data_IF_514320253220
#
_entry.id   IF_514320253220
#
_cell.length_a   1.000
_cell.length_b   1.000
_cell.length_c   1.000
_cell.angle_alpha   90.00
_cell.angle_beta   90.00
_cell.angle_gamma   90.00
#
_symmetry.space_group_name_H-M   'P 1'
#
loop_
_entity.id
_entity.type
_entity.pdbx_description
1 polymer ?
#
# COMPACT_ATOMS: atom_id res chain seq x y z
N UNK A 1 4.68 -16.45 27.50
CA UNK A 1 5.39 -17.62 27.03
C UNK A 1 5.71 -18.06 25.56
N UNK A 2 6.29 -17.26 24.51
CA UNK A 2 6.28 -17.48 23.59
C UNK A 2 6.60 -18.93 23.20
N UNK A 3 6.15 -19.25 22.25
CA UNK A 3 6.53 -21.02 21.97
C UNK A 3 6.57 -21.02 20.31
N UNK A 4 8.01 -21.07 20.08
CA UNK A 4 8.73 -21.48 18.52
C UNK A 4 8.31 -22.90 18.35
N UNK A 5 7.59 -23.22 17.24
CA UNK A 5 7.81 -24.60 16.75
C UNK A 5 8.03 -25.02 15.91
N UNK A 6 9.33 -25.39 15.52
CA UNK A 6 10.17 -26.12 14.32
C UNK A 6 9.54 -27.42 13.83
N UNK A 7 9.35 -27.51 12.70
CA UNK A 7 8.66 -28.68 12.08
C UNK A 7 9.63 -29.81 11.26
N UNK A 8 10.02 -30.83 11.67
CA UNK A 8 11.47 -31.19 10.79
C UNK A 8 11.15 -31.87 9.18
N UNK A 9 11.91 -30.92 8.48
CA UNK A 9 11.72 -31.39 7.03
C UNK A 9 12.15 -32.82 6.35
N UNK A 10 10.96 -33.71 5.48
CA UNK A 10 11.09 -34.73 4.72
C UNK A 10 10.92 -34.56 3.39
N UNK A 11 12.59 -34.83 2.79
CA UNK A 11 12.58 -34.69 1.50
C UNK A 11 11.60 -35.31 0.75
N UNK A 12 10.62 -34.83 -0.44
CA UNK A 12 9.96 -35.88 -1.37
C UNK A 12 9.54 -35.01 -2.37
N UNK A 13 10.50 -35.58 -3.65
CA UNK A 13 10.00 -34.94 -5.02
C UNK A 13 8.59 -35.47 -5.17
N UNK A 14 8.27 -34.06 -5.83
CA UNK A 14 6.34 -34.42 -6.35
C UNK A 14 6.47 -34.11 -7.77
N UNK A 15 5.30 -34.39 -8.59
CA UNK A 15 5.70 -33.93 -10.04
C UNK A 15 4.99 -33.04 -10.19
N UNK A 16 5.29 -32.24 -11.11
CA UNK A 16 4.86 -30.97 -11.25
C UNK A 16 3.25 -30.78 -11.45
N UNK A 17 2.33 -30.13 -10.86
CA UNK A 17 1.40 -29.61 -11.40
C UNK A 17 0.98 -28.83 -12.85
N UNK A 18 -0.04 -29.53 -13.69
CA UNK A 18 -0.45 -28.53 -14.53
C UNK A 18 -0.55 -27.17 -14.69
N UNK A 19 -0.06 -26.22 -14.98
CA UNK A 19 -0.61 -24.69 -14.85
C UNK A 19 -1.54 -24.66 -15.75
N UNK A 20 -2.92 -24.42 -14.99
CA UNK A 20 -3.94 -23.45 -15.46
C UNK A 20 -3.61 -22.06 -15.39
N UNK A 21 -3.50 -21.83 -17.24
CA UNK A 21 -3.54 -20.34 -17.39
C UNK A 21 -4.68 -19.53 -16.68
N UNK A 22 -4.31 -18.60 -15.96
CA UNK A 22 -5.26 -17.48 -15.58
C UNK A 22 -4.20 -16.78 -16.52
N UNK A 23 -5.36 -15.47 -17.22
CA UNK A 23 -5.07 -14.68 -18.23
C UNK A 23 -4.20 -13.74 -17.55
N UNK A 24 -2.74 -13.97 -17.20
CA UNK A 24 -2.01 -12.69 -16.81
C UNK A 24 -2.31 -11.50 -18.08
N UNK A 25 -2.55 -10.45 -17.63
CA UNK A 25 -2.22 -8.68 -18.14
C UNK A 25 -0.40 -8.91 -18.10
N UNK A 26 -0.12 -9.71 -19.25
CA UNK A 26 1.24 -9.36 -19.40
C UNK A 26 1.29 -7.95 -19.95
N UNK A 27 1.35 -7.11 -18.67
CA UNK A 27 2.40 -5.72 -19.21
C UNK A 27 3.53 -6.05 -19.44
N UNK A 28 3.77 -5.70 -20.69
CA UNK A 28 5.32 -5.72 -21.32
C UNK A 28 5.68 -4.64 -20.72
N UNK A 29 6.92 -4.71 -19.72
CA UNK A 29 7.61 -4.03 -19.28
C UNK A 29 8.52 -3.54 -20.01
N UNK A 30 8.01 -2.24 -20.92
CA UNK A 30 9.31 -1.67 -21.51
C UNK A 30 10.42 -0.74 -20.46
N UNK A 31 11.30 -1.36 -20.92
CA UNK A 31 11.95 -0.33 -20.26
C UNK A 31 11.92 1.25 -20.77
N UNK A 32 11.61 1.87 -20.48
CA UNK A 32 11.49 3.14 -20.80
C UNK A 32 12.86 3.82 -20.88
N UNK A 33 12.96 4.09 -22.16
CA UNK A 33 14.11 4.94 -22.71
C UNK A 33 14.12 6.46 -22.26
N UNK A 34 12.63 6.88 -21.86
CA UNK A 34 12.30 7.78 -21.79
C UNK A 34 12.68 9.08 -20.78
N UNK A 35 12.91 10.34 -20.48
CA UNK A 35 13.18 11.19 -20.17
C UNK A 35 12.03 11.20 -18.74
N UNK A 36 12.61 11.21 -17.69
CA UNK A 36 12.04 11.32 -16.39
C UNK A 36 11.92 12.59 -16.23
N UNK A 37 10.67 13.08 -15.95
CA UNK A 37 10.46 14.47 -16.11
C UNK A 37 10.09 15.01 -14.27
N UNK A 38 10.75 15.50 -13.52
CA UNK A 38 10.90 15.92 -12.15
C UNK A 38 9.85 17.24 -12.12
N UNK A 39 9.75 17.02 -10.82
CA UNK A 39 8.42 17.85 -10.49
C UNK A 39 8.23 18.41 -9.11
N UNK A 40 8.85 19.45 -8.26
CA UNK A 40 8.55 20.05 -7.26
C UNK A 40 7.33 20.35 -6.42
N UNK A 41 7.19 19.69 -5.60
CA UNK A 41 5.95 19.75 -4.63
C UNK A 41 5.83 20.48 -3.14
N UNK A 42 6.95 20.40 -2.54
CA UNK A 42 7.33 21.02 -1.40
C UNK A 42 6.58 22.34 -0.93
N UNK A 43 6.29 22.92 -1.65
CA UNK A 43 5.61 24.53 -1.18
C UNK A 43 4.34 24.75 -2.05
N UNK A 44 3.96 23.55 -2.48
CA UNK A 44 2.21 23.61 -3.00
C UNK A 44 1.36 23.64 -1.93
N UNK A 45 0.24 24.40 -2.16
CA UNK A 45 -0.47 24.13 -1.83
C UNK A 45 -2.08 22.80 -1.83
N UNK A 46 -2.10 22.34 -0.85
CA UNK A 46 -2.86 20.76 -1.08
C UNK A 46 -3.38 20.58 -2.30
N UNK A 47 -4.47 21.54 -2.55
CA UNK A 47 -5.14 21.71 -4.16
C UNK A 47 -4.03 21.87 -5.43
N UNK A 48 -2.77 22.51 -5.32
CA UNK A 48 -2.36 22.12 -6.77
C UNK A 48 -1.35 20.87 -6.29
N UNK A 49 -0.90 20.41 -4.95
CA UNK A 49 -0.76 18.79 -4.92
C UNK A 49 -1.61 18.35 -5.33
N UNK A 50 -2.90 18.08 -5.57
CA UNK A 50 -3.62 17.78 -6.19
C UNK A 50 -3.70 17.30 -7.24
N UNK A 51 -3.56 18.41 -8.06
CA UNK A 51 -3.66 18.31 -9.66
C UNK A 51 -2.04 17.54 -9.63
N UNK A 52 -1.08 18.64 -9.55
CA UNK A 52 -0.16 18.16 -9.83
C UNK A 52 0.13 16.49 -9.43
N UNK A 53 -0.26 15.61 -8.59
CA UNK A 53 -0.01 14.28 -8.09
C UNK A 53 -1.25 13.08 -9.13
N UNK A 54 -2.17 13.85 -9.16
CA UNK A 54 -3.11 13.80 -10.43
C UNK A 54 -2.51 13.41 -11.58
N UNK A 55 -1.96 14.43 -12.34
CA UNK A 55 -0.91 14.62 -13.28
C UNK A 55 0.09 13.45 -13.78
N UNK A 56 0.72 13.43 -12.30
CA UNK A 56 1.99 12.55 -12.36
C UNK A 56 1.27 10.57 -12.36
N UNK A 57 0.06 10.57 -12.06
CA UNK A 57 -0.88 9.39 -11.78
C UNK A 57 -1.07 9.01 -13.52
N UNK A 58 -1.70 10.39 -13.96
CA UNK A 58 -1.88 10.13 -15.46
C UNK A 58 -0.86 9.80 -16.42
N UNK A 59 0.04 10.88 -16.20
CA UNK A 59 1.38 10.49 -17.17
C UNK A 59 2.05 9.18 -16.90
N UNK A 60 2.31 8.71 -15.71
CA UNK A 60 2.58 7.72 -15.32
C UNK A 60 2.02 6.55 -16.27
N UNK A 61 1.02 6.62 -16.95
CA UNK A 61 0.48 5.30 -17.37
C UNK A 61 0.97 5.26 -18.65
N UNK A 62 1.68 6.17 -19.28
CA UNK A 62 2.35 6.24 -20.29
C UNK A 62 4.35 6.33 -19.84
N UNK A 63 4.74 5.22 -20.46
CA UNK A 63 6.25 4.63 -19.63
C UNK A 63 6.97 5.29 -20.49
N UNK A 64 6.64 6.48 -21.61
CA UNK A 64 7.51 6.88 -22.68
C UNK A 64 8.11 7.98 -21.72
N UNK A 65 7.15 8.67 -20.91
CA UNK A 65 7.43 9.92 -19.93
C UNK A 65 6.93 10.02 -18.86
N UNK A 66 7.92 9.67 -18.15
CA UNK A 66 7.69 9.03 -16.61
C UNK A 66 7.82 10.26 -15.95
N UNK A 67 6.61 10.66 -14.75
CA UNK A 67 6.63 11.48 -13.96
C UNK A 67 7.36 11.48 -12.31
N UNK A 68 8.24 12.19 -11.86
CA UNK A 68 8.38 12.13 -10.43
C UNK A 68 8.09 13.41 -9.59
N UNK A 69 7.48 13.35 -8.74
CA UNK A 69 7.71 14.07 -7.67
C UNK A 69 8.75 14.71 -6.64
N UNK A 70 9.29 15.36 -6.48
CA UNK A 70 10.28 15.98 -5.40
C UNK A 70 9.54 16.48 -4.59
N UNK A 71 9.28 15.86 -3.33
CA UNK A 71 9.22 16.48 -1.94
C UNK A 71 10.33 17.34 -1.63
N UNK A 72 11.18 16.73 -1.54
CA UNK A 72 12.72 16.98 -1.02
C UNK A 72 13.92 17.18 -1.68
N UNK A 73 14.77 18.20 -1.85
CA UNK A 73 16.02 17.74 -3.02
C UNK A 73 16.98 16.95 -2.43
N UNK A 74 16.83 15.79 -1.28
CA UNK A 74 17.49 14.88 -1.12
C UNK A 74 16.55 13.85 -0.95
N UNK A 75 15.85 13.35 -1.77
CA UNK A 75 15.30 12.27 -2.15
C UNK A 75 16.35 10.99 -2.49
N UNK A 76 16.34 9.81 -1.35
CA UNK A 76 17.24 9.00 -1.57
C UNK A 76 16.85 8.11 -1.97
N UNK A 77 15.50 7.62 -2.45
CA UNK A 77 15.22 6.94 -3.70
C UNK A 77 15.80 7.24 -4.78
N UNK A 78 15.71 8.44 -5.42
CA UNK A 78 16.78 8.95 -6.92
C UNK A 78 18.33 8.52 -6.51
N UNK A 79 18.51 8.99 -5.60
CA UNK A 79 19.81 8.84 -5.78
C UNK A 79 20.40 7.15 -5.88
N UNK A 80 19.73 6.57 -4.81
CA UNK A 80 19.99 5.08 -4.02
C UNK A 80 19.92 4.24 -5.55
N UNK A 81 18.53 4.22 -6.35
CA UNK A 81 18.33 3.49 -7.27
C UNK A 81 18.69 4.21 -8.78
N UNK A 82 18.61 5.33 -8.93
CA UNK A 82 18.90 5.83 -10.47
C UNK A 82 19.84 7.05 -10.51
N UNK A 83 20.75 6.69 -9.64
CA UNK A 83 21.63 7.95 -9.11
C UNK A 83 21.41 9.05 -9.87
N UNK A 84 20.30 9.52 -9.50
CA UNK A 84 20.08 11.43 -9.87
C UNK A 84 20.32 11.92 -8.70
N UNK A 85 21.25 12.90 -8.36
CA UNK A 85 21.51 13.41 -7.35
C UNK A 85 20.91 15.35 -7.49
N UNK A 86 20.48 15.40 -8.35
CA UNK A 86 20.65 16.74 -8.59
C UNK A 86 19.54 16.66 -10.22
N UNK A 87 17.89 16.71 -9.94
CA UNK A 87 17.01 16.40 -11.03
C UNK A 87 16.95 17.94 -11.64
N UNK A 88 16.98 18.10 -13.00
CA UNK A 88 16.32 19.19 -13.48
C UNK A 88 14.84 19.50 -13.08
N UNK A 89 14.20 20.21 -12.82
CA UNK A 89 13.05 20.38 -12.47
C UNK A 89 12.28 21.33 -13.82
N UNK A 90 10.74 20.36 -13.86
CA UNK A 90 9.91 21.29 -14.48
C UNK A 90 9.25 22.15 -13.78
N UNK A 91 9.09 23.11 -14.50
CA UNK A 91 7.90 24.53 -13.56
C UNK A 91 6.83 23.40 -13.69
N UNK A 92 5.65 23.68 -12.30
CA UNK A 92 4.34 23.30 -12.32
C UNK A 92 3.65 23.31 -13.45
N UNK A 93 3.57 24.67 -13.67
CA UNK A 93 2.25 25.00 -14.87
C UNK A 93 3.03 24.85 -16.24
N UNK A 94 4.24 24.39 -16.56
CA UNK A 94 4.38 23.69 -17.77
C UNK A 94 4.11 22.10 -17.83
N UNK A 95 4.35 21.20 -16.46
CA UNK A 95 4.19 19.69 -16.57
C UNK A 95 2.69 20.23 -16.51
N UNK A 96 1.86 20.78 -15.58
CA UNK A 96 0.29 20.60 -15.87
C UNK A 96 -0.35 21.13 -17.36
N UNK A 97 -0.20 21.86 -18.29
CA UNK A 97 -0.01 22.31 -19.71
C UNK A 97 0.15 21.18 -20.29
N UNK A 98 1.58 20.24 -20.50
CA UNK A 98 2.06 19.05 -20.91
C UNK A 98 1.02 17.98 -20.97
N UNK A 99 0.48 17.38 -19.25
CA UNK A 99 -0.41 16.28 -19.06
C UNK A 99 -1.88 16.76 -19.36
N UNK A 100 -2.14 17.80 -19.25
CA UNK A 100 -3.28 18.02 -20.10
C UNK A 100 -3.75 17.84 -21.33
N UNK A 101 -2.23 18.78 -22.29
CA UNK A 101 -2.35 18.22 -23.29
C UNK A 101 -2.74 16.52 -24.19
N UNK A 102 -1.88 16.02 -23.47
CA UNK A 102 -1.39 14.59 -23.75
C UNK A 102 -2.94 13.67 -23.35
N UNK A 103 -3.52 14.09 -22.07
CA UNK A 103 -5.32 13.68 -21.65
C UNK A 103 -6.40 13.99 -22.42
N UNK A 104 -5.91 15.00 -23.60
CA UNK A 104 -7.04 15.62 -24.42
C UNK A 104 -7.96 17.03 -23.50
N UNK A 105 -7.09 18.02 -22.24
CA UNK A 105 -7.25 18.81 -21.99
C UNK A 105 -8.70 18.28 -21.08
N UNK A 106 -9.14 17.07 -20.48
CA UNK A 106 -9.84 17.07 -19.68
C UNK A 106 -9.53 17.32 -18.15
N UNK A 107 -10.49 18.03 -17.81
CA UNK A 107 -10.43 18.86 -16.12
C UNK A 107 -11.73 18.41 -15.29
N UNK A 108 -11.91 18.48 -13.99
CA UNK A 108 -12.82 18.33 -13.21
C UNK A 108 -12.79 19.90 -12.17
N UNK A 109 -13.92 20.33 -11.90
CA UNK A 109 -13.72 21.73 -10.87
C UNK A 109 -14.61 20.77 -9.85
N UNK A 110 -13.77 21.49 -9.15
CA UNK A 110 -14.75 21.32 -7.26
C UNK A 110 -14.05 22.47 -6.38
N UNK A 111 -15.09 22.77 -5.29
CA UNK A 111 -14.98 23.67 -4.32
C UNK A 111 -14.22 23.17 -3.05
N UNK A 112 -12.65 23.35 -2.80
CA UNK A 112 -11.75 22.59 -1.45
C UNK A 112 -12.16 22.97 -0.69
N UNK A 113 -13.54 24.12 -0.59
CA UNK A 113 -13.91 24.62 0.96
C UNK A 113 -15.05 23.76 1.69
N UNK A 114 -15.74 23.08 0.65
CA UNK A 114 -16.88 22.66 0.92
C UNK A 114 -17.20 21.51 0.17
N UNK A 115 -16.30 20.62 -0.30
CA UNK A 115 -16.22 19.52 -0.77
C UNK A 115 -14.77 18.99 -0.45
N UNK A 116 -14.28 19.25 0.26
CA UNK A 116 -12.37 18.50 1.55
C UNK A 116 -12.92 17.12 1.66
N UNK A 117 -14.20 16.78 2.10
CA UNK A 117 -14.76 15.55 2.38
C UNK A 117 -14.67 14.64 1.38
N UNK A 118 -15.12 15.10 0.13
CA UNK A 118 -15.39 14.64 -0.94
C UNK A 118 -14.12 14.04 -2.08
N UNK A 119 -13.03 14.75 -1.98
CA UNK A 119 -11.96 14.43 -2.30
C UNK A 119 -11.21 12.44 -2.45
N UNK A 120 -11.70 12.02 -2.00
CA UNK A 120 -11.71 10.69 -2.34
C UNK A 120 -11.98 10.34 -3.53
N UNK A 121 -12.96 10.64 -3.64
CA UNK A 121 -14.51 10.37 -4.79
C UNK A 121 -14.26 11.11 -5.77
N UNK A 122 -13.32 12.09 -5.59
CA UNK A 122 -12.93 13.36 -6.82
C UNK A 122 -11.58 12.49 -7.44
N UNK A 123 -10.34 12.09 -6.71
CA UNK A 123 -9.71 11.03 -6.59
C UNK A 123 -10.19 9.79 -7.96
N UNK A 124 -11.08 9.31 -7.60
CA UNK A 124 -11.25 8.11 -8.16
C UNK A 124 -11.85 8.35 -9.63
N UNK A 125 -12.78 9.56 -10.27
CA UNK A 125 -13.53 10.54 -11.14
C UNK A 125 -12.14 10.72 -12.08
N UNK A 126 -11.29 11.55 -11.48
CA UNK A 126 -9.49 11.91 -11.94
C UNK A 126 -9.58 10.52 -12.42
N UNK A 127 -9.01 9.54 -12.09
CA UNK A 127 -8.33 8.38 -12.15
C UNK A 127 -9.30 7.72 -12.94
N UNK A 128 -10.64 7.86 -13.39
CA UNK A 128 -11.61 7.12 -14.58
C UNK A 128 -11.66 7.90 -15.57
N UNK A 129 -11.69 8.78 -15.45
CA UNK A 129 -12.12 10.42 -16.30
C UNK A 129 -10.81 10.39 -17.24
N UNK A 130 -9.62 10.16 -16.66
CA UNK A 130 -8.30 10.61 -17.04
C UNK A 130 -8.21 12.15 -17.17
N UNK A 131 -9.07 12.93 -16.05
CA UNK A 131 -9.20 14.39 -15.77
C UNK A 131 -8.23 14.83 -14.66
N UNK A 132 -8.28 16.09 -14.53
CA UNK A 132 -7.10 16.95 -13.98
C UNK A 132 -7.93 17.81 -12.82
N UNK A 133 -8.20 17.28 -11.47
CA UNK A 133 -8.86 18.29 -10.88
C UNK A 133 -8.02 19.76 -10.39
N UNK A 134 -9.16 20.69 -10.74
CA UNK A 134 -8.91 21.95 -10.11
C UNK A 134 -9.96 22.75 -8.89
N UNK A 135 -9.35 22.90 -8.02
CA UNK A 135 -10.01 23.81 -6.86
C UNK A 135 -10.87 25.53 -7.80
N UNK A 136 -11.96 25.58 -7.78
CA UNK A 136 -12.73 26.51 -7.80
C UNK A 136 -12.64 28.25 -6.91
N UNK A 137 -12.16 27.85 -6.35
CA UNK A 137 -11.72 29.01 -5.54
C UNK A 137 -10.30 29.93 -6.03
N UNK A 138 -9.07 29.18 -6.45
CA UNK A 138 -8.12 29.16 -6.87
C UNK A 138 -7.85 29.45 -8.27
N UNK A 139 -9.15 28.80 -8.85
CA UNK A 139 -9.29 29.28 -10.08
C UNK A 139 -10.11 30.86 -10.44
N UNK A 140 -9.60 31.87 -10.60
CA UNK A 140 -10.51 33.31 -10.88
C UNK A 140 -10.35 32.32 -12.61
N UNK A 141 -10.88 32.89 -13.46
CA UNK A 141 -11.57 32.44 -14.75
C UNK A 141 -10.35 32.39 -15.65
N UNK A 142 -9.68 33.16 -15.28
CA UNK A 142 -8.36 33.87 -16.23
C UNK A 142 -6.84 32.01 -15.71
N UNK A 143 -7.39 31.80 -14.44
CA UNK A 143 -5.62 30.59 -14.40
C UNK A 143 -5.96 29.35 -14.25
N UNK A 144 -6.99 28.64 -15.08
CA UNK A 144 -6.82 27.16 -15.62
C UNK A 144 -5.66 27.39 -16.69
N UNK A 145 -4.79 26.40 -16.53
CA UNK A 145 -3.65 26.01 -17.41
C UNK A 145 -4.55 26.24 -18.67
N UNK A 146 -3.79 26.98 -20.17
CA UNK A 146 -4.68 26.90 -21.34
C UNK A 146 -4.93 25.52 -21.96
N UNK A 147 -4.20 24.25 -21.75
CA UNK A 147 -4.37 23.28 -22.25
C UNK A 147 -5.92 22.53 -21.60
N UNK A 148 -6.52 23.24 -20.74
CA UNK A 148 -7.66 23.14 -19.68
C UNK A 148 -8.86 22.96 -20.46
N UNK A 149 -9.35 22.51 -21.58
CA UNK A 149 -10.48 22.83 -22.51
C UNK A 149 -11.51 21.97 -22.41
N UNK A 150 -11.28 20.96 -21.95
CA UNK A 150 -12.82 20.13 -21.63
C UNK A 150 -13.42 19.80 -20.01
N UNK A 151 -14.41 20.46 -20.06
CA UNK A 151 -14.75 19.75 -18.39
C UNK A 151 -15.79 18.81 -18.36
N UNK A 152 -14.50 17.68 -17.23
CA UNK A 152 -14.89 16.37 -17.83
C UNK A 152 -16.05 15.94 -16.92
N UNK A 153 -15.74 16.51 -15.61
CA UNK A 153 -17.16 16.70 -14.11
C UNK A 153 -17.21 18.01 -13.88
N UNK A 154 -18.19 18.65 -13.33
CA UNK A 154 -18.45 19.27 -12.68
C UNK A 154 -18.59 19.28 -11.26
N UNK A 155 -18.06 18.77 -10.30
CA UNK A 155 -18.42 18.35 -8.71
C UNK A 155 -19.22 19.71 -7.99
N UNK A 156 -18.83 20.94 -8.31
CA UNK A 156 -19.43 22.08 -7.75
C UNK A 156 -20.98 22.41 -7.84
N UNK A 157 -21.39 21.30 -8.64
CA UNK A 157 -22.86 21.65 -9.66
C UNK A 157 -23.39 19.93 -8.67
N UNK A 158 -22.79 19.00 -9.14
CA UNK A 158 -23.28 17.58 -9.40
C UNK A 158 -23.14 17.09 -7.37
N UNK A 159 -21.87 17.47 -7.20
CA UNK A 159 -21.54 17.44 -5.21
C UNK A 159 -21.78 18.46 -4.97
N UNK A 160 -22.43 19.79 -4.77
CA UNK A 160 -23.02 20.81 -4.18
C UNK A 160 -23.29 20.25 -3.03
N UNK A 161 -24.88 19.05 -2.66
CA UNK A 161 -24.80 19.03 -1.32
C UNK A 161 -24.57 17.83 -0.83
N UNK A 162 -23.59 16.97 -1.38
CA UNK A 162 -23.58 15.65 -1.18
C UNK A 162 -22.59 15.29 0.40
N UNK A 163 -23.36 14.58 0.76
CA UNK A 163 -22.12 13.77 1.63
C UNK A 163 -20.92 12.86 1.05
N UNK A 164 -20.00 12.26 1.93
CA UNK A 164 -19.43 11.36 1.76
C UNK A 164 -20.01 10.07 1.37
N UNK A 165 -21.22 9.51 1.59
CA UNK A 165 -22.46 8.24 1.29
C UNK A 165 -22.51 8.65 0.26
N UNK A 166 -23.14 9.69 -0.08
CA UNK A 166 -23.93 10.25 -1.59
C UNK A 166 -22.83 9.98 -2.69
N UNK A 167 -21.53 11.15 -2.41
CA UNK A 167 -20.90 10.55 -3.56
C UNK A 167 -20.33 9.20 -3.68
N UNK A 168 -20.04 8.76 -2.78
CA UNK A 168 -19.78 7.47 -2.60
C UNK A 168 -20.26 6.65 -3.79
N UNK A 169 -21.99 6.74 -3.32
CA UNK A 169 -22.99 6.30 -4.07
C UNK A 169 -22.71 6.47 -5.61
N UNK A 170 -22.68 7.74 -6.05
CA UNK A 170 -22.65 8.50 -7.76
C UNK A 170 -21.46 7.56 -8.17
N UNK A 171 -20.05 7.72 -7.41
CA UNK A 171 -19.08 6.62 -8.16
C UNK A 171 -19.40 5.35 -8.47
N UNK A 172 -19.70 4.43 -7.53
CA UNK A 172 -20.60 3.21 -7.43
C UNK A 172 -21.52 3.26 -8.72
N UNK A 173 -22.36 4.14 -8.57
CA UNK A 173 -23.36 3.16 -9.82
C UNK A 173 -22.85 3.98 -11.18
N UNK A 174 -22.10 4.87 -11.27
CA UNK A 174 -21.56 5.32 -12.68
C UNK A 174 -19.93 4.99 -13.10
N UNK A 175 -19.16 4.26 -12.25
CA UNK A 175 -17.49 4.18 -12.79
C UNK A 175 -17.47 3.11 -12.10
N UNK A 176 -18.00 2.12 -10.94
CA UNK A 176 -17.28 0.92 -10.47
C UNK A 176 -16.73 0.23 -11.32
N UNK A 177 -17.33 -0.20 -12.73
CA UNK A 177 -16.70 -1.13 -13.66
C UNK A 177 -15.10 -0.30 -14.47
N UNK A 178 -15.36 0.17 -14.04
CA UNK A 178 -13.94 1.18 -14.49
C UNK A 178 -12.43 0.84 -13.32
N UNK A 179 -13.03 0.51 -12.58
CA UNK A 179 -12.13 0.72 -11.44
C UNK A 179 -11.48 -0.87 -11.13
N UNK A 180 -10.57 -0.87 -11.03
CA UNK A 180 -9.51 -1.99 -10.69
C UNK A 180 -9.31 -2.63 -9.20
N UNK A 181 -9.57 -1.83 -8.21
CA UNK A 181 -8.95 -2.22 -6.62
C UNK A 181 -9.61 -0.99 -5.77
N UNK A 182 -9.42 -0.71 -5.00
CA UNK A 182 -9.97 0.04 -3.68
C UNK A 182 -8.69 0.64 -2.55
N UNK A 183 -9.23 2.04 -2.66
CA UNK A 183 -7.97 2.73 -1.58
C UNK A 183 -9.22 3.07 -0.80
N UNK A 184 -8.74 3.78 0.42
CA UNK A 184 -9.13 4.71 1.87
C UNK A 184 -8.43 5.39 1.98
N UNK A 185 -8.36 6.72 1.71
CA UNK A 185 -7.84 7.63 2.17
C UNK A 185 -8.42 8.80 2.76
N UNK A 186 -7.95 9.26 3.98
CA UNK A 186 -8.62 10.29 4.71
C UNK A 186 -8.73 11.71 4.57
N UNK A 187 -9.64 12.37 4.48
CA UNK A 187 -10.30 13.63 3.54
C UNK A 187 -9.14 14.79 4.62
N UNK A 188 -8.83 14.53 5.60
CA UNK A 188 -9.44 15.36 7.00
C UNK A 188 -7.41 15.18 7.47
N UNK A 189 -6.50 13.99 6.62
CA UNK A 189 -5.30 13.92 7.23
C UNK A 189 -4.33 14.27 6.27
N UNK A 190 -3.59 15.35 6.92
CA UNK A 190 -2.54 15.61 5.98
C UNK A 190 -1.06 14.92 5.84
N UNK A 191 -0.92 13.74 6.78
CA UNK A 191 -0.06 12.68 6.77
C UNK A 191 0.82 13.03 8.33
N UNK A 192 1.81 12.35 8.55
CA UNK A 192 2.49 12.14 9.78
C UNK A 192 2.10 12.48 11.07
N UNK A 193 2.43 12.39 12.06
CA UNK A 193 2.52 12.63 13.41
C UNK A 193 1.07 13.06 14.33
N UNK A 194 0.11 12.96 13.68
CA UNK A 194 -0.73 13.32 14.41
C UNK A 194 -1.55 12.23 15.83
N UNK A 195 -0.95 12.65 16.67
CA UNK A 195 -1.00 11.61 17.60
C UNK A 195 -2.45 11.81 18.50
N UNK A 196 -3.47 10.89 18.14
CA UNK A 196 -4.72 10.94 19.03
C UNK A 196 -5.89 11.08 18.14
N UNK A 197 -6.93 10.83 18.67
CA UNK A 197 -8.42 11.06 18.11
C UNK A 197 -8.37 12.57 17.84
N UNK A 198 -8.34 13.48 18.46
CA UNK A 198 -8.17 14.88 17.06
C UNK A 198 -7.86 14.85 15.84
N UNK A 199 -7.21 13.58 15.46
CA UNK A 199 -6.31 14.03 14.14
C UNK A 199 -7.76 13.95 13.04
N UNK A 200 -8.97 13.52 13.63
CA UNK A 200 -9.92 12.86 12.48
C UNK A 200 -11.05 13.40 12.63
N UNK A 201 -11.30 14.54 13.30
CA UNK A 201 -12.13 15.99 13.37
C UNK A 201 -11.94 16.62 11.44
N UNK A 202 -13.10 16.60 11.16
CA UNK A 202 -13.35 17.07 9.60
C UNK A 202 -13.20 18.62 10.18
N UNK A 203 -13.10 19.22 11.11
CA UNK A 203 -13.04 20.92 11.28
C UNK A 203 -11.02 21.15 11.42
N UNK A 204 -10.57 20.12 11.43
CA UNK A 204 -9.15 20.03 11.03
C UNK A 204 -8.57 20.77 9.72
N UNK A 205 -8.17 22.27 9.88
CA UNK A 205 -7.45 22.81 8.48
C UNK A 205 -6.55 22.29 8.19
N UNK A 206 -6.16 20.97 8.31
CA UNK A 206 -5.14 20.19 7.65
C UNK A 206 -5.76 19.90 6.36
N UNK A 207 -5.25 19.71 5.09
CA UNK A 207 -5.79 19.07 3.82
C UNK A 207 -5.86 17.78 3.59
N UNK A 208 -6.51 17.00 2.89
CA UNK A 208 -6.41 15.30 2.53
C UNK A 208 -5.47 15.30 2.79
N UNK A 209 -5.17 13.88 2.92
CA UNK A 209 -4.36 12.67 2.49
C UNK A 209 -3.94 12.35 0.87
N UNK A 210 -3.26 13.02 0.11
CA UNK A 210 -2.58 13.09 -0.75
C UNK A 210 -1.32 12.16 -1.30
N UNK A 211 -0.94 11.60 -0.42
CA UNK A 211 0.37 10.83 -0.42
C UNK A 211 0.10 9.86 -1.84
N UNK A 212 -0.74 8.96 -1.83
CA UNK A 212 -1.06 7.77 -2.86
C UNK A 212 -1.67 8.44 -4.21
N UNK A 213 -1.82 9.92 -4.09
CA UNK A 213 -3.04 10.19 -4.70
C UNK A 213 -2.47 9.73 -7.04
N UNK A 214 -1.40 9.67 -6.44
CA UNK A 214 -0.24 9.44 -8.52
C UNK A 214 -1.03 7.68 -8.76
N UNK A 215 -1.09 7.08 -7.34
CA UNK A 215 -0.97 5.83 -7.94
C UNK A 215 -2.59 5.03 -7.75
N UNK A 216 -3.32 6.02 -6.86
CA UNK A 216 -5.08 5.94 -7.03
C UNK A 216 -5.12 6.62 -8.31
N UNK A 217 -5.08 7.43 -9.09
CA UNK A 217 -5.09 8.35 -10.08
C UNK A 217 -4.42 6.50 -11.68
N UNK A 218 -3.33 6.32 -11.45
CA UNK A 218 -2.58 4.95 -12.38
C UNK A 218 -3.51 4.42 -12.50
N UNK A 219 -3.86 3.35 -11.16
CA UNK A 219 -4.36 2.55 -11.15
C UNK A 219 -5.50 1.82 -11.27
N UNK A 220 -6.01 3.39 -11.22
CA UNK A 220 -7.92 3.86 -11.58
C UNK A 220 -8.54 3.27 -10.45
N UNK A 221 -8.00 3.41 -9.07
CA UNK A 221 -8.97 2.88 -7.67
C UNK A 221 -9.91 3.46 -7.69
N UNK A 222 -10.66 2.55 -6.70
CA UNK A 222 -12.10 3.10 -6.24
C UNK A 222 -11.51 3.63 -5.11
N UNK A 223 -11.38 5.26 -4.56
CA UNK A 223 -11.04 5.57 -3.67
C UNK A 223 -12.51 6.30 -2.70
N UNK A 224 -12.71 6.05 -2.29
CA UNK A 224 -13.61 6.41 -0.47
C UNK A 224 -13.26 6.66 0.68
N UNK A 225 -13.88 7.00 1.30
CA UNK A 225 -13.79 7.45 3.15
C UNK A 225 -15.01 7.57 3.77
N UNK A 226 -15.28 6.26 4.34
CA UNK A 226 -16.74 5.98 4.72
C UNK A 226 -16.23 5.89 6.39
N UNK A 227 -16.93 6.70 7.20
CA UNK A 227 -16.21 6.41 8.53
C UNK A 227 -16.58 5.55 9.49
N UNK A 228 -18.09 5.04 8.78
CA UNK A 228 -18.70 3.91 9.82
C UNK A 228 -18.73 2.47 8.37
N UNK A 229 -17.80 2.67 6.99
CA UNK A 229 -18.45 1.88 6.54
C UNK A 229 -17.81 0.38 6.65
N UNK A 230 -16.65 0.28 8.34
CA UNK A 230 -16.94 -1.20 8.68
C UNK A 230 -17.54 -1.43 9.62
N UNK A 231 -18.06 -0.58 10.20
CA UNK A 231 -19.52 -1.02 10.85
C UNK A 231 -20.70 -1.64 10.78
N UNK A 232 -21.05 -2.59 11.42
CA UNK A 232 -22.17 -3.49 11.20
C UNK A 232 -22.89 -2.70 11.18
N UNK A 233 -24.01 -3.11 10.79
CA UNK A 233 -25.84 -1.94 10.72
C UNK A 233 -25.69 -0.79 10.22
N UNK A 234 -24.76 -0.09 9.45
CA UNK A 234 -24.82 1.28 9.26
C UNK A 234 -25.12 1.42 7.68
N UNK A 235 -25.91 2.63 6.88
CA UNK A 235 -26.07 2.73 5.58
C UNK A 235 -24.55 2.62 4.80
N UNK A 236 -23.53 3.29 5.61
CA UNK A 236 -22.06 3.09 4.79
C UNK A 236 -21.87 1.52 4.47
N UNK A 237 -21.87 0.82 5.50
CA UNK A 237 -21.84 -0.46 5.94
C UNK A 237 -22.35 -1.51 4.52
N UNK A 238 -23.34 -1.13 4.22
CA UNK A 238 -24.19 -1.78 3.38
C UNK A 238 -23.95 -1.48 1.76
N UNK A 239 -23.17 -0.04 1.66
CA UNK A 239 -22.66 0.40 0.78
C UNK A 239 -21.88 -0.01 0.21
N UNK A 240 -20.60 -0.24 1.18
CA UNK A 240 -19.24 -0.31 1.42
C UNK A 240 -19.38 -1.88 0.94
N UNK A 241 -20.44 -2.92 1.52
CA UNK A 241 -20.52 -4.38 1.14
C UNK A 241 -21.11 -4.55 -0.38
N UNK A 242 -21.95 -3.92 -0.49
CA UNK A 242 -22.60 -3.86 -1.86
C UNK A 242 -21.78 -3.50 -3.05
N UNK A 243 -20.91 -2.57 -2.98
CA UNK A 243 -19.70 -2.03 -3.88
C UNK A 243 -18.78 -3.50 -4.05
N UNK A 244 -18.35 -3.95 -2.60
CA UNK A 244 -17.42 -5.17 -2.60
C UNK A 244 -17.87 -6.31 -3.61
N UNK A 245 -19.14 -6.70 -3.30
CA UNK A 245 -20.01 -7.85 -3.60
C UNK A 245 -19.87 -7.75 -5.77
N UNK A 246 -20.48 -6.59 -5.81
CA UNK A 246 -20.54 -5.96 -7.44
C UNK A 246 -19.36 -6.04 -7.73
N UNK A 247 -17.97 -5.47 -7.26
CA UNK A 247 -16.40 -5.08 -8.36
C UNK A 247 -16.33 -6.60 -8.58
N UNK A 248 -15.53 -6.50 -9.81
CA UNK A 248 -14.46 -7.42 -10.27
C UNK A 248 -13.45 -7.70 -9.98
N UNK A 249 -12.70 -7.01 -8.73
CA UNK A 249 -11.64 -6.95 -7.96
C UNK A 249 -11.14 -8.35 -7.79
N UNK A 250 -10.19 -8.60 -7.16
CA UNK A 250 -9.96 -9.93 -6.52
C UNK A 250 -10.09 -9.56 -4.87
N UNK A 251 -10.36 -11.12 -4.58
CA UNK A 251 -10.57 -11.23 -2.95
C UNK A 251 -9.53 -12.10 -2.09
N UNK A 252 -9.60 -11.86 -0.94
CA UNK A 252 -9.44 -10.76 -0.49
C UNK A 252 -9.33 -9.71 -0.82
N UNK A 253 -10.07 -8.68 -1.11
CA UNK A 253 -9.92 -7.14 -1.51
C UNK A 253 -9.09 -5.94 -0.69
N UNK A 254 -8.21 -5.50 -1.63
CA UNK A 254 -7.05 -5.05 -1.34
C UNK A 254 -7.23 -3.70 -1.00
N UNK A 255 -7.23 -3.12 0.12
CA UNK A 255 -7.43 -1.90 0.34
C UNK A 255 -6.43 -1.02 0.77
N UNK A 256 -5.54 0.11 -0.41
CA UNK A 256 -4.64 0.96 -0.48
C UNK A 256 -4.81 1.65 0.20
N UNK A 257 -3.90 2.16 1.11
CA UNK A 257 -3.91 3.36 1.77
C UNK A 257 -4.04 3.15 3.19
N UNK A 258 -4.95 3.64 4.37
CA UNK A 258 -4.71 3.41 5.95
C UNK A 258 -6.38 3.81 6.34
N UNK A 259 -6.72 3.08 6.55
CA UNK A 259 -8.32 3.00 7.81
C UNK A 259 -7.87 3.06 9.30
N UNK A 260 -7.82 4.85 9.78
CA UNK A 260 -7.94 5.54 10.59
C UNK A 260 -9.12 5.61 11.31
N UNK A 261 -10.25 4.76 10.90
CA UNK A 261 -11.37 5.49 11.21
C UNK A 261 -11.89 4.81 12.85
N UNK A 262 -11.80 5.92 13.73
CA UNK A 262 -12.19 5.54 15.24
C UNK A 262 -13.40 4.94 15.75
N UNK A 263 -13.74 4.21 16.31
CA UNK A 263 -14.99 4.00 16.64
C UNK A 263 -14.88 3.80 18.14
N UNK A 264 -14.10 3.60 18.97
CA UNK A 264 -13.96 3.31 19.85
C UNK A 264 -12.20 4.19 20.31
N UNK A 265 -12.08 5.06 21.25
CA UNK A 265 -10.51 4.97 22.12
C UNK A 265 -9.56 4.22 22.64
N UNK A 266 -8.31 4.19 21.19
CA UNK A 266 -7.63 3.47 21.39
C UNK A 266 -7.33 2.54 20.17
N UNK A 267 -8.40 2.24 19.38
CA UNK A 267 -8.47 1.48 18.30
C UNK A 267 -8.26 1.44 17.35
N UNK A 268 -6.91 2.08 16.68
CA UNK A 268 -6.16 2.04 15.57
C UNK A 268 -6.34 1.08 14.72
N UNK A 269 -6.08 0.25 15.12
CA UNK A 269 -5.38 -1.40 14.92
C UNK A 269 -6.66 -2.23 14.73
N UNK A 270 -7.30 -2.52 15.97
CA UNK A 270 -7.71 -3.71 16.24
C UNK A 270 -9.38 -3.84 15.77
N UNK A 271 -9.55 -2.28 15.88
CA UNK A 271 -11.46 -2.48 15.48
C UNK A 271 -11.83 -2.18 14.14
N UNK A 272 -11.34 -1.35 13.25
CA UNK A 272 -11.34 -1.30 11.66
C UNK A 272 -10.93 -2.02 11.32
N UNK A 273 -9.83 -2.11 11.09
CA UNK A 273 -9.46 -3.93 10.51
C UNK A 273 -10.20 -4.94 10.67
N UNK A 274 -10.26 -5.71 12.10
CA UNK A 274 -11.15 -6.63 12.36
C UNK A 274 -12.35 -6.41 11.97
N UNK A 275 -13.41 -5.40 12.17
CA UNK A 275 -14.41 -5.36 11.66
C UNK A 275 -14.60 -5.44 9.58
N UNK A 276 -13.74 -4.48 9.36
CA UNK A 276 -13.53 -4.43 7.82
C UNK A 276 -13.63 -6.20 7.24
N UNK A 277 -12.58 -6.78 7.83
CA UNK A 277 -12.60 -8.11 7.46
C UNK A 277 -13.75 -9.12 7.64
N UNK A 278 -14.44 -8.96 8.94
CA UNK A 278 -15.04 -9.55 9.61
C UNK A 278 -16.18 -9.18 8.53
N UNK A 279 -16.65 -7.71 8.53
CA UNK A 279 -17.94 -7.15 7.62
C UNK A 279 -17.80 -7.16 6.33
N UNK A 280 -17.07 -6.67 5.95
CA UNK A 280 -16.65 -6.47 4.62
C UNK A 280 -15.96 -7.34 3.28
N UNK A 281 -14.90 -8.20 4.04
CA UNK A 281 -13.79 -9.13 3.38
C UNK A 281 -12.59 -8.43 2.60
N UNK A 282 -12.15 -7.28 3.95
CA UNK A 282 -11.52 -6.42 3.05
C UNK A 282 -9.78 -6.98 3.61
N UNK A 283 -8.61 -6.28 3.33
CA UNK A 283 -7.48 -6.41 3.88
C UNK A 283 -6.84 -5.39 4.19
N UNK A 284 -5.81 -4.69 4.76
CA UNK A 284 -4.88 -3.55 4.23
C UNK A 284 -3.48 -3.75 3.93
N UNK A 285 -3.57 -2.35 2.42
CA UNK A 285 -2.27 -2.40 2.07
C UNK A 285 -1.65 -0.79 2.66
N UNK A 286 -1.49 -1.04 3.47
CA UNK A 286 -0.82 0.65 5.13
C UNK A 286 0.20 1.50 3.76
N UNK A 287 -0.23 2.31 3.20
CA UNK A 287 0.42 3.04 2.35
C UNK A 287 -0.48 4.58 2.56
N UNK A 288 -0.74 5.20 2.97
CA UNK A 288 -1.58 6.40 2.48
C UNK A 288 -0.37 7.36 2.54
N UNK A 289 0.70 7.53 2.88
CA UNK A 289 1.74 8.57 2.86
C UNK A 289 2.70 8.01 1.49
N UNK A 290 2.78 7.35 1.02
CA UNK A 290 3.42 6.81 -0.15
C UNK A 290 3.59 7.84 -1.28
N UNK A 291 4.20 8.44 -1.85
CA UNK A 291 4.39 9.28 -2.86
C UNK A 291 4.99 8.48 -3.79
N UNK A 292 4.93 8.90 -5.50
CA UNK A 292 5.35 8.46 -6.63
C UNK A 292 5.26 7.05 -6.31
N UNK A 293 4.17 6.34 -6.28
CA UNK A 293 3.94 4.66 -6.24
C UNK A 293 3.73 4.64 -7.73
N UNK A 294 3.12 5.50 -8.28
CA UNK A 294 2.85 4.93 -9.85
C UNK A 294 3.46 5.06 -10.69
N UNK A 295 5.29 5.84 -10.41
CA UNK A 295 6.84 5.95 -10.66
C UNK A 295 6.84 4.58 -10.68
N UNK A 296 7.47 4.40 -9.54
CA UNK A 296 7.94 3.03 -8.39
C UNK A 296 7.47 1.71 -9.63
N UNK A 297 6.04 1.79 -9.62
CA UNK A 297 5.22 0.43 -10.34
C UNK A 297 5.95 0.19 -11.48
N UNK A 298 6.03 1.54 -12.39
CA UNK A 298 6.27 1.21 -13.78
C UNK A 298 7.54 1.13 -13.97
N UNK A 299 8.39 1.30 -13.45
CA UNK A 299 9.94 1.99 -13.76
C UNK A 299 10.88 0.80 -13.49
N UNK A 300 10.64 -0.31 -12.82
CA UNK A 300 10.87 -1.49 -12.74
C UNK A 300 10.41 -3.05 -13.29
N UNK A 301 10.92 -3.86 -13.83
CA UNK A 301 10.48 -4.77 -14.37
C UNK A 301 9.73 -6.20 -12.72
N UNK A 302 8.66 -5.96 -12.79
CA UNK A 302 8.02 -6.83 -11.99
C UNK A 302 8.91 -8.18 -11.52
N UNK A 303 9.33 -8.31 -9.98
CA UNK A 303 9.76 -9.52 -9.52
C UNK A 303 8.85 -10.67 -9.47
N UNK A 304 9.90 -11.85 -10.12
CA UNK A 304 9.09 -12.65 -10.99
C UNK A 304 9.94 -14.74 -10.70
N UNK A 305 10.77 -14.14 -10.14
CA UNK A 305 11.75 -14.92 -9.18
C UNK A 305 11.93 -14.79 -7.97
N UNK A 306 12.57 -15.61 -7.26
CA UNK A 306 13.28 -15.21 -5.53
C UNK A 306 14.14 -14.27 -5.87
N UNK A 307 14.08 -13.26 -4.89
CA UNK A 307 15.28 -12.36 -4.45
C UNK A 307 15.92 -13.18 -3.55
N UNK A 308 17.34 -12.79 -4.11
CA UNK A 308 18.67 -13.48 -3.92
C UNK A 308 18.19 -13.16 -1.79
N UNK A 309 18.74 -14.33 -1.43
CA UNK A 309 18.76 -14.74 0.18
C UNK A 309 20.09 -15.65 0.64
N UNK A 310 20.25 -15.01 2.42
CA UNK A 310 21.64 -15.80 2.82
C UNK A 310 21.14 -17.37 3.30
N UNK A 311 21.85 -18.14 3.14
CA UNK A 311 21.55 -19.37 3.33
C UNK A 311 21.44 -19.88 4.40
N UNK A 312 20.36 -20.82 4.91
CA UNK A 312 19.90 -20.98 6.14
C UNK A 312 21.46 -21.67 6.92
N UNK A 313 22.11 -21.98 7.36
CA UNK A 313 22.31 -23.11 8.13
C UNK A 313 21.52 -24.22 8.61
N UNK A 314 22.27 -25.49 8.06
CA UNK A 314 21.61 -26.87 8.43
C UNK A 314 21.39 -27.00 9.98
N UNK A 315 20.39 -26.26 10.60
CA UNK A 315 20.71 -26.80 12.21
C UNK A 315 19.56 -27.55 12.55
N UNK A 316 20.11 -28.85 13.23
CA UNK A 316 19.45 -29.92 13.87
C UNK A 316 18.51 -29.10 15.40
N UNK A 317 17.36 -29.69 15.23
CA UNK A 317 16.47 -29.40 16.33
C UNK A 317 16.90 -30.00 17.73
N UNK A 318 17.17 -28.99 18.58
CA UNK A 318 17.46 -29.77 20.00
C UNK A 318 16.81 -29.21 21.07
N UNK A 319 15.47 -30.43 21.49
CA UNK A 319 14.76 -30.20 22.74
C UNK A 319 15.12 -29.45 24.01
N UNK A 320 16.19 -29.71 24.31
CA UNK A 320 17.11 -29.40 25.19
C UNK A 320 17.27 -27.77 25.21
N UNK A 321 17.26 -27.23 23.74
CA UNK A 321 17.95 -25.85 23.99
C UNK A 321 16.46 -24.67 23.70
N UNK A 322 17.04 -23.73 24.15
CA UNK A 322 15.69 -22.47 23.94
C UNK A 322 16.45 -21.81 22.87
N UNK A 323 15.20 -21.76 21.61
CA UNK A 323 16.02 -20.80 20.23
C UNK A 323 14.84 -19.30 20.62
N UNK A 324 15.63 -18.48 20.36
CA UNK A 324 15.34 -17.11 20.17
C UNK A 324 15.55 -16.44 18.62
N UNK A 325 14.06 -15.88 18.40
CA UNK A 325 14.22 -14.98 17.11
C UNK A 325 14.30 -13.76 17.35
N UNK A 326 15.00 -13.00 16.42
CA UNK A 326 14.95 -11.24 16.34
C UNK A 326 13.92 -10.83 15.35
N UNK A 327 12.97 -10.07 15.18
CA UNK A 327 12.18 -9.44 14.07
C UNK A 327 12.14 -8.40 14.65
N UNK A 328 12.45 -7.61 13.36
CA UNK A 328 12.18 -5.80 13.12
C UNK A 328 10.95 -6.18 12.50
N UNK A 329 9.90 -5.24 12.99
CA UNK A 329 8.39 -5.19 13.33
C UNK A 329 8.32 -4.21 11.75
N UNK A 330 7.00 -3.45 11.87
CA UNK A 330 6.56 -2.38 10.91
C UNK A 330 6.54 -2.60 9.20
N UNK A 331 7.25 -3.40 8.31
CA UNK A 331 7.42 -3.85 7.44
C UNK A 331 6.10 -4.18 6.28
N UNK A 332 5.11 -4.17 6.88
CA UNK A 332 3.56 -3.93 6.88
C UNK A 332 3.51 -2.93 5.92
N UNK A 333 3.56 -1.50 6.38
CA UNK A 333 3.80 -0.03 6.09
C UNK A 333 4.67 0.25 5.27
N UNK A 334 4.16 0.52 4.11
CA UNK A 334 4.59 0.59 2.60
C UNK A 334 5.53 2.32 2.89
N UNK A 335 4.92 3.14 4.14
CA UNK A 335 5.39 4.51 4.02
C UNK A 335 6.82 4.04 4.92
N UNK A 336 7.00 3.15 5.96
CA UNK A 336 7.93 3.05 6.39
C UNK A 336 9.26 2.43 5.32
N UNK A 337 8.74 1.67 4.69
CA UNK A 337 9.56 0.95 3.69
C UNK A 337 10.20 2.20 2.87
N UNK A 338 9.21 3.26 2.03
CA UNK A 338 9.58 4.29 1.72
C UNK A 338 10.33 5.63 2.22
N UNK A 339 9.71 5.57 3.39
CA UNK A 339 10.70 6.37 4.69
C UNK A 339 12.33 6.15 4.55
N UNK A 340 12.81 7.06 5.58
CA UNK A 340 14.33 6.96 5.76
C UNK A 340 14.50 6.21 6.88
N UNK A 341 13.60 5.56 8.19
CA UNK A 341 13.78 5.16 9.26
C UNK A 341 14.49 3.32 9.42
N UNK A 342 13.31 3.01 8.42
CA UNK A 342 14.19 1.18 7.80
C UNK A 342 15.14 1.46 6.85
N UNK A 343 15.54 2.44 6.31
CA UNK A 343 16.84 2.36 4.94
C UNK A 343 18.05 2.32 6.02
N UNK A 344 17.62 3.88 7.12
CA UNK A 344 18.58 3.74 7.81
C UNK A 344 18.72 2.68 8.83
N UNK A 345 18.45 2.37 9.13
CA UNK A 345 18.20 0.72 10.41
C UNK A 345 19.35 0.25 9.21
N UNK A 346 19.11 -0.70 8.42
CA UNK A 346 19.45 -1.29 7.34
C UNK A 346 20.74 -1.08 7.13
N UNK A 347 21.15 0.31 6.96
CA UNK A 347 22.64 1.08 6.92
C UNK A 347 23.44 0.81 7.73
N UNK A 348 22.90 1.04 9.12
CA UNK A 348 23.41 0.80 10.78
C UNK A 348 24.06 -0.54 10.73
N UNK A 349 22.62 -1.37 10.55
CA UNK A 349 23.20 -2.83 10.11
C UNK A 349 24.23 -3.40 9.82
N UNK A 350 24.32 -2.74 8.50
CA UNK A 350 25.60 -3.01 7.45
C UNK A 350 27.10 -2.77 7.87
N UNK A 351 26.74 -1.15 8.51
CA UNK A 351 28.07 -1.05 9.25
C UNK A 351 28.30 -1.47 10.71
N UNK A 352 27.32 -2.36 11.53
CA UNK A 352 27.50 -3.30 12.36
C UNK A 352 28.38 -4.90 11.96
N UNK A 353 27.65 -5.13 11.10
CA UNK A 353 27.75 -6.20 10.17
C UNK A 353 29.72 -6.34 9.34
N UNK A 354 29.88 -5.31 9.11
CA UNK A 354 31.09 -4.75 8.89
C UNK A 354 32.09 -5.14 9.97
N UNK A 355 31.42 -4.25 11.28
CA UNK A 355 32.99 -4.12 11.75
C UNK A 355 32.71 -5.44 12.89
N UNK A 356 32.08 -7.22 12.13
CA UNK A 356 31.74 -8.37 12.65
C UNK A 356 31.20 -7.78 14.21
N UNK A 357 30.10 -7.06 13.95
CA UNK A 357 29.27 -6.92 15.78
C UNK A 357 28.16 -7.49 15.05
N UNK A 358 27.87 -8.69 13.82
CA UNK A 358 26.66 -9.49 13.52
C UNK A 358 26.57 -10.25 14.46
N UNK A 359 26.18 -10.64 15.51
CA UNK A 359 26.64 -12.13 16.10
C UNK A 359 25.63 -12.72 15.99
N UNK A 360 24.34 -12.12 15.34
CA UNK A 360 22.92 -13.33 15.39
C UNK A 360 22.29 -12.32 13.93
N UNK A 361 21.15 -13.27 13.50
CA UNK A 361 20.55 -12.91 12.39
C UNK A 361 19.09 -12.01 13.00
N UNK A 362 18.83 -11.65 12.17
CA UNK A 362 17.53 -10.52 12.33
C UNK A 362 16.89 -11.07 10.95
N UNK A 363 15.32 -11.06 11.56
CA UNK A 363 14.24 -11.13 10.57
C UNK A 363 13.54 -9.78 10.31
N UNK A 364 13.63 -9.53 8.87
CA UNK A 364 13.29 -8.02 8.41
C UNK A 364 12.09 -8.47 7.76
N UNK A 365 10.89 -8.11 8.91
CA UNK A 365 9.57 -7.70 7.81
C UNK A 365 9.31 -6.75 6.83
N UNK A 366 9.14 -7.66 5.91
CA UNK A 366 8.71 -6.98 4.52
C UNK A 366 7.84 -7.05 3.77
N UNK A 367 6.93 -5.78 3.27
CA UNK A 367 5.92 -5.95 3.01
C UNK A 367 5.95 -6.50 1.40
N UNK A 368 5.06 -7.61 1.42
CA UNK A 368 5.14 -8.45 -0.41
C UNK A 368 4.70 -7.49 -1.59
N UNK A 369 4.11 -6.74 -0.75
CA UNK A 369 3.28 -5.59 -2.33
C UNK A 369 4.74 -4.74 -3.14
N UNK A 370 5.72 -4.34 -2.26
CA UNK A 370 6.71 -4.23 -2.95
C UNK A 370 7.13 -4.89 -3.95
N UNK A 371 7.22 -6.05 -4.01
CA UNK A 371 7.56 -6.43 -5.49
C UNK A 371 6.56 -6.52 -6.95
N UNK A 372 5.89 -6.15 -6.43
CA UNK A 372 4.68 -5.34 -7.50
C UNK A 372 4.54 -4.00 -7.79
N UNK A 373 4.70 -2.85 -6.37
CA UNK A 373 4.52 -1.56 -6.57
C UNK A 373 5.69 -0.84 -6.84
N UNK A 374 6.61 -1.20 -6.27
CA UNK A 374 8.38 -0.92 -6.49
C UNK A 374 9.30 -1.92 -6.42
N UNK A 375 9.44 -2.70 -7.39
CA UNK A 375 10.19 -3.73 -7.69
C UNK A 375 11.74 -3.34 -7.42
N UNK A 376 11.98 -2.72 -8.05
CA UNK A 376 13.65 -1.93 -7.64
C UNK A 376 14.13 -1.27 -6.38
N UNK A 377 13.16 -1.01 -5.36
CA UNK A 377 12.92 -0.84 -3.88
C UNK A 377 12.95 -1.85 -3.41
N UNK A 378 12.26 -3.30 -3.69
CA UNK A 378 12.60 -4.42 -3.36
C UNK A 378 13.46 -5.28 -3.28
N UNK A 379 14.43 -4.94 -4.50
CA UNK A 379 15.83 -5.74 -5.22
C UNK A 379 16.57 -4.98 -3.97
N UNK A 380 16.34 -3.69 -3.97
CA UNK A 380 16.70 -3.29 -3.39
C UNK A 380 17.55 -3.18 -1.86
N UNK A 381 16.59 -3.84 -1.10
CA UNK A 381 16.27 -4.34 0.18
C UNK A 381 17.03 -5.79 0.30
N UNK A 382 16.58 -6.28 -0.44
CA UNK A 382 17.14 -7.64 -0.54
C UNK A 382 18.96 -7.85 -1.65
N UNK A 383 19.49 -6.72 -2.04
CA UNK A 383 20.49 -6.78 -1.93
C UNK A 383 21.14 -6.04 -0.87
N UNK A 384 20.84 -5.45 0.26
CA UNK A 384 21.36 -4.98 1.42
C UNK A 384 21.32 -5.83 2.38
N UNK A 385 20.22 -7.28 2.46
CA UNK A 385 20.27 -7.95 3.52
C UNK A 385 21.42 -9.12 2.90
N UNK A 386 21.51 -9.25 1.96
CA UNK A 386 22.35 -10.12 1.42
C UNK A 386 24.22 -10.05 1.62
N UNK A 387 24.62 -8.56 1.99
CA UNK A 387 25.94 -8.16 2.40
C UNK A 387 26.01 -8.17 4.03
N UNK A 388 24.73 -8.35 4.63
CA UNK A 388 24.86 -8.14 6.00
C UNK A 388 25.25 -10.53 6.67
N UNK A 389 25.41 -11.07 5.48
CA UNK A 389 25.65 -12.74 5.52
C UNK A 389 24.73 -13.50 6.26
N UNK A 390 23.57 -12.73 7.53
CA UNK A 390 23.10 -13.50 8.13
C UNK A 390 21.65 -13.23 8.11
N UNK A 391 21.51 -12.28 8.02
CA UNK A 391 19.95 -11.75 8.20
C UNK A 391 18.90 -11.42 7.21
N UNK A 392 17.61 -12.16 6.74
CA UNK A 392 16.70 -12.38 6.35
C UNK A 392 15.29 -11.54 6.21
N UNK A 393 14.63 -12.14 4.69
CA UNK A 393 13.55 -11.40 5.13
C UNK A 393 11.93 -12.16 5.93
N UNK A 394 11.38 -11.55 6.58
CA UNK A 394 9.97 -12.16 7.20
C UNK A 394 8.70 -11.74 6.64
N UNK A 395 7.43 -12.12 6.36
CA UNK A 395 6.30 -12.00 5.68
C UNK A 395 5.88 -11.10 6.83
N UNK A 396 5.43 -9.52 7.27
CA UNK A 396 4.47 -9.17 8.18
C UNK A 396 3.71 -9.84 8.23
N UNK A 397 2.41 -9.01 9.33
CA UNK A 397 1.31 -9.02 9.68
C UNK A 397 0.26 -8.92 8.13
N UNK A 398 -0.60 -10.01 7.82
CA UNK A 398 -0.59 -11.37 8.47
C UNK A 398 -0.30 -12.33 6.71
N UNK A 399 1.04 -11.79 6.49
CA UNK A 399 1.46 -12.55 5.18
C UNK A 399 1.38 -11.15 3.79
N UNK A 400 0.17 -11.73 2.68
CA UNK A 400 0.02 -10.81 2.22
C UNK A 400 -0.65 -9.43 2.51
N UNK A 401 -1.80 -9.08 3.16
CA UNK A 401 -2.48 -8.25 4.09
C UNK A 401 -2.28 -8.09 5.23
N UNK A 402 -2.35 -6.78 5.86
CA UNK A 402 -2.61 -6.58 6.43
C UNK A 402 -3.79 -6.55 7.37
N UNK A 403 -4.11 -7.85 8.36
CA UNK A 403 -5.61 -7.85 8.44
C UNK A 403 -5.64 -9.21 9.36
N UNK A 404 -6.61 -9.85 9.70
CA UNK A 404 -6.89 -10.97 10.55
C UNK A 404 -7.67 -12.29 10.04
N UNK A 405 -6.58 -13.10 9.16
CA UNK A 405 -7.03 -13.93 8.09
C UNK A 405 -8.10 -14.97 8.79
N UNK A 406 -8.36 -15.28 10.00
CA UNK A 406 -9.19 -16.03 10.64
C UNK A 406 -10.48 -15.46 10.42
N UNK A 407 -10.91 -14.11 10.27
CA UNK A 407 -12.17 -13.16 10.23
C UNK A 407 -12.63 -13.46 8.49
N UNK A 408 -11.72 -13.44 8.03
CA UNK A 408 -12.19 -13.57 6.23
C UNK A 408 -12.97 -14.57 6.00
N UNK A 409 -13.89 -14.93 5.17
CA UNK A 409 -14.63 -15.61 4.49
C UNK A 409 -14.05 -17.05 3.90
N UNK A 410 -14.49 -18.37 4.49
CA UNK A 410 -13.49 -19.39 4.10
C UNK A 410 -12.72 -18.96 2.19
N UNK A 411 -13.83 -18.58 1.39
CA UNK A 411 -12.98 -18.54 0.34
C UNK A 411 -11.80 -17.58 -0.32
N UNK A 412 -12.04 -16.14 0.77
CA UNK A 412 -11.07 -15.20 0.56
C UNK A 412 -9.98 -15.83 1.86
N UNK A 413 -10.27 -16.53 2.99
CA UNK A 413 -8.70 -17.09 3.79
C UNK A 413 -8.17 -18.15 2.39
N UNK A 414 -9.21 -19.07 1.91
CA UNK A 414 -8.19 -19.63 0.64
C UNK A 414 -7.17 -18.91 -0.22
N UNK A 415 -7.59 -17.86 -0.46
CA UNK A 415 -7.32 -16.82 -1.60
C UNK A 415 -5.86 -15.94 -1.06
N UNK A 416 -6.26 -15.94 0.45
CA UNK A 416 -5.00 -14.99 0.95
C UNK A 416 -3.80 -16.29 1.71
N UNK A 417 -4.26 -17.12 2.08
CA UNK A 417 -2.76 -18.13 2.11
C UNK A 417 -1.76 -17.99 0.81
N UNK A 418 -2.45 -18.79 -0.42
CA UNK A 418 -1.74 -18.82 -1.90
C UNK A 418 -1.29 -17.58 -2.01
N UNK A 419 -1.70 -16.36 -1.94
CA UNK A 419 -0.91 -15.45 -2.23
C UNK A 419 0.24 -15.14 -1.25
N UNK A 420 0.27 -15.27 0.35
CA UNK A 420 0.72 -15.46 0.99
C UNK A 420 1.99 -16.23 0.75
N UNK A 421 1.97 -17.55 0.64
CA UNK A 421 2.83 -18.61 0.31
C UNK A 421 3.71 -18.49 -1.26
N UNK A 422 2.89 -16.96 -2.21
CA UNK A 422 3.46 -16.94 -3.63
C UNK A 422 4.59 -15.60 -2.90
N UNK A 423 4.46 -15.00 -2.20
CA UNK A 423 5.11 -14.01 -1.99
C UNK A 423 5.60 -14.48 -0.59
N UNK A 424 6.09 -15.48 -0.10
CA UNK A 424 6.69 -15.98 0.99
C UNK A 424 8.00 -16.59 -0.30
N UNK A 425 7.65 -17.14 -1.11
CA UNK A 425 8.38 -17.80 -2.13
C UNK A 425 9.55 -16.86 -2.58
N UNK A 426 8.53 -15.71 -3.80
CA UNK A 426 9.39 -14.27 -4.25
C UNK A 426 10.51 -13.57 -3.78
N UNK A 427 9.88 -13.74 -1.85
CA UNK A 427 10.87 -12.51 -1.02
C UNK A 427 11.99 -13.74 -0.70
N UNK A 428 12.27 -14.75 -0.70
CA UNK A 428 13.00 -16.25 -0.53
C UNK A 428 12.55 -16.49 1.32
N UNK A 429 11.58 -16.40 1.62
CA UNK A 429 11.32 -16.47 3.28
C UNK A 429 9.97 -17.96 3.62
N UNK A 430 10.52 -18.79 4.27
CA UNK A 430 9.59 -19.39 5.03
C UNK A 430 8.93 -19.25 6.45
N UNK A 431 9.03 -18.05 6.70
CA UNK A 431 8.56 -17.18 8.38
C UNK A 431 7.97 -16.03 7.45
N UNK A 432 6.52 -15.94 8.04
CA UNK A 432 5.57 -14.99 8.57
C UNK A 432 5.11 -14.82 9.60
N UNK A 433 4.95 -13.60 10.07
CA UNK A 433 4.24 -13.03 11.48
C UNK A 433 2.56 -13.24 11.38
N UNK A 434 1.87 -13.96 12.46
CA UNK A 434 0.66 -13.79 12.66
C UNK A 434 0.26 -12.72 13.14
N UNK A 435 -1.10 -11.93 12.82
CA UNK A 435 -1.70 -11.14 13.42
C UNK A 435 -2.85 -11.98 13.97
N UNK A 436 -3.37 -12.63 14.69
CA UNK A 436 -4.65 -12.70 15.18
C UNK A 436 -5.18 -12.52 16.47
N UNK A 437 -6.54 -12.26 16.97
CA UNK A 437 -7.28 -11.78 17.87
C UNK A 437 -6.58 -12.99 18.88
N UNK A 438 -5.73 -12.69 19.92
CA UNK A 438 -5.63 -13.89 21.26
C UNK A 438 -6.39 -14.34 21.75
N UNK A 439 -8.07 -13.64 21.89
CA UNK A 439 -8.99 -13.99 22.38
C UNK A 439 -9.95 -14.96 21.63
N UNK A 440 -10.06 -14.98 20.32
CA UNK A 440 -10.61 -15.83 19.62
C UNK A 440 -9.67 -17.07 18.47
N UNK A 441 -8.62 -17.33 18.96
CA UNK A 441 -7.97 -18.56 19.22
C UNK A 441 -8.82 -19.85 20.05
N UNK A 442 -9.57 -20.48 19.79
CA UNK A 442 -10.70 -20.81 19.96
C UNK A 442 -10.03 -22.22 19.70
N UNK A 443 -9.48 -23.61 20.39
CA UNK A 443 -9.31 -24.92 20.26
C UNK A 443 -10.12 -25.39 18.94
N UNK A 444 -10.85 -24.88 18.32
CA UNK A 444 -11.59 -25.32 17.30
C UNK A 444 -10.99 -24.69 15.96
N UNK A 445 -10.70 -23.19 16.33
CA UNK A 445 -10.19 -22.71 14.81
C UNK A 445 -9.28 -22.10 14.35
N UNK A 446 -8.12 -22.28 15.65
CA UNK A 446 -6.78 -23.28 15.37
C UNK A 446 -6.80 -23.84 14.76
N UNK A 447 -7.62 -24.53 14.71
CA UNK A 447 -7.36 -26.35 13.68
C UNK A 447 -7.66 -26.09 12.34
N UNK A 448 -8.50 -24.55 12.10
CA UNK A 448 -9.06 -24.44 10.82
C UNK A 448 -7.71 -24.03 10.13
N UNK A 449 -6.88 -22.57 10.74
CA UNK A 449 -6.40 -21.88 10.23
C UNK A 449 -5.01 -22.67 9.57
N UNK A 450 -4.57 -23.81 11.12
CA UNK A 450 -3.41 -24.57 11.09
C UNK A 450 -3.68 -25.56 9.81
N UNK A 451 -4.88 -25.96 9.55
CA UNK A 451 -4.97 -27.52 9.18
C UNK A 451 -4.89 -26.49 7.52
N UNK A 452 -5.12 -25.39 7.13
CA UNK A 452 -5.10 -24.86 6.25
C UNK A 452 -3.45 -24.50 5.68
N UNK A 453 -2.59 -23.51 6.91
CA UNK A 453 -1.25 -23.93 6.55
C UNK A 453 -0.47 -25.26 6.98
N UNK A 454 -1.27 -26.41 7.12
CA UNK A 454 -0.50 -27.34 7.15
C UNK A 454 -0.71 -28.41 6.10
N UNK A 455 -2.20 -28.34 5.22
CA UNK A 455 -2.56 -29.27 4.53
C UNK A 455 -1.92 -29.19 2.81
N UNK A 456 -1.56 -28.20 2.98
CA UNK A 456 -1.18 -27.77 1.31
C UNK A 456 0.40 -27.96 1.38
N UNK A 457 1.25 -27.38 1.98
CA UNK A 457 2.54 -26.99 2.45
C UNK A 457 3.14 -27.47 3.88
N UNK A 458 4.09 -28.17 3.66
CA UNK A 458 5.60 -28.01 4.98
C UNK A 458 6.24 -26.95 5.25
N UNK A 459 5.98 -26.16 4.24
CA UNK A 459 7.08 -25.30 4.30
C UNK A 459 6.92 -24.05 4.84
N UNK A 460 5.96 -23.24 5.32
CA UNK A 460 5.93 -22.13 6.50
C UNK A 460 5.95 -22.15 7.69
N UNK A 461 6.65 -21.51 8.24
CA UNK A 461 6.66 -21.34 9.61
C UNK A 461 6.17 -19.75 10.31
N UNK A 462 5.16 -20.48 10.72
CA UNK A 462 3.83 -18.89 11.49
C UNK A 462 4.38 -18.94 12.94
N UNK A 463 5.10 -17.70 13.19
CA UNK A 463 5.49 -17.20 14.34
C UNK A 463 4.53 -16.67 14.79
N UNK A 464 4.08 -17.49 16.14
CA UNK A 464 3.13 -16.81 16.73
C UNK A 464 3.48 -15.83 18.02
N UNK A 465 3.11 -14.47 17.67
CA UNK A 465 3.81 -13.16 18.22
C UNK A 465 2.46 -12.68 18.52
N UNK A 466 2.58 -12.24 20.58
CA UNK A 466 1.98 -11.33 20.77
C UNK A 466 3.12 -10.10 21.13
N UNK A 467 2.82 -9.62 19.93
CA UNK A 467 3.55 -8.21 20.01
C UNK A 467 2.68 -7.00 20.92
N UNK A 468 3.41 -7.12 21.75
CA UNK A 468 3.12 -5.76 22.76
C UNK A 468 4.02 -4.90 22.14
N UNK A 469 3.44 -4.07 21.31
CA UNK A 469 4.17 -3.24 21.10
C UNK A 469 5.10 -2.19 21.47
N UNK A 470 6.04 -2.27 22.89
CA UNK A 470 6.64 -1.59 23.48
C UNK A 470 7.45 -0.61 22.42
N UNK A 471 6.98 0.58 22.40
CA UNK A 471 7.79 1.81 21.70
C UNK A 471 8.67 2.20 22.31
N UNK A 472 9.93 1.67 22.62
CA UNK A 472 11.39 1.58 22.74
C UNK A 472 11.82 3.13 21.93
N UNK A 473 11.29 4.61 22.38
CA UNK A 473 11.92 5.50 22.21
C UNK A 473 13.19 5.40 22.99
N UNK A 474 14.28 4.90 22.52
CA UNK A 474 15.62 5.07 22.53
C UNK A 474 16.33 6.22 22.00
N UNK A 475 16.73 6.97 23.02
CA UNK A 475 17.53 8.22 22.80
C UNK A 475 18.73 7.81 22.50
#
# INVERSE_FOLDING_TARGET
DAAVYVVPGTNMMLPLPLLLLVPAFTLSAATSTGTTTYVYTGNLTWQEQFSVRTCAGLTNRNAATPAFLVQNMNDVWLQSLYNVTSPTLTPVASFLNTCLKVFGGKYILYNAKTQQALVPELMTLAGVLGAVPFDVSTVSTNSLPSSATVLAFDGTVTFKDFQPIAATRYVYQHHLNETTGMAKLNPGYSGQGCPGPSCFHPNITRGPSLGLTDYVVYAKLFNTYLTEGCLPFTPENALLKTIVKESSWPTPVRVMGYDNTFVVEGGDFFEAETLCDLNVGMGQVASAGTANLAFYTQKGPHVTSPLPFNPTPATVFNKSKTYIAFVVGDGDNLDYMFGHERRDWIEERLTMCAHKKCTYPLLWTMSPHLLYLAPDVARWYGDQLLQTQTDRFALPPSGDLYSYPELFPEADQNAHVRNTERDAYLLSTSVTTDWEWATRWTKGKRRTVYRYWRSEHDRLMILDGFFSVFCCSLL
#
